data_IF_809572187829
#
_entry.id   IF_809572187829
#
_cell.length_a   1.000
_cell.length_b   1.000
_cell.length_c   1.000
_cell.angle_alpha   90.00
_cell.angle_beta   90.00
_cell.angle_gamma   90.00
#
_symmetry.space_group_name_H-M   'P 1'
#
loop_
_entity.id
_entity.type
_entity.pdbx_description
1 polymer ?
#
# COMPACT_ATOMS: atom_id res chain seq x y z
N UNK A 1 -15.01 -11.49 8.95
CA UNK A 1 -14.14 -10.43 9.58
C UNK A 1 -12.26 -10.99 9.05
N UNK A 2 -11.66 -9.60 9.06
CA UNK A 2 -10.19 -9.98 8.85
C UNK A 2 -9.35 -8.74 9.60
N UNK A 3 -8.02 -9.25 10.05
CA UNK A 3 -7.41 -7.88 10.54
C UNK A 3 -5.43 -8.91 10.46
N UNK A 4 -4.49 -8.04 10.51
CA UNK A 4 -3.23 -8.41 10.24
C UNK A 4 -3.08 -8.14 12.07
N UNK A 5 -2.06 -9.05 12.42
CA UNK A 5 -1.63 -8.89 13.63
C UNK A 5 -0.57 -8.06 13.97
N UNK A 6 -0.67 -7.29 15.28
CA UNK A 6 0.52 -6.02 15.20
C UNK A 6 1.90 -6.27 14.95
N UNK A 7 2.26 -7.78 14.51
CA UNK A 7 3.90 -8.11 14.27
C UNK A 7 4.33 -8.24 12.76
N UNK A 8 3.21 -8.08 12.09
CA UNK A 8 2.80 -8.25 10.44
C UNK A 8 2.96 -9.37 10.27
N UNK A 9 3.26 -10.52 10.52
CA UNK A 9 3.21 -12.51 10.52
C UNK A 9 1.96 -13.00 10.44
N UNK A 10 0.85 -12.46 10.87
CA UNK A 10 -0.31 -13.98 10.75
C UNK A 10 -1.69 -12.79 10.70
N UNK A 11 -2.20 -13.73 9.65
CA UNK A 11 -4.19 -12.85 9.39
C UNK A 11 -4.99 -13.63 10.30
N UNK A 12 -5.54 -12.66 11.31
CA UNK A 12 -6.68 -13.69 12.06
C UNK A 12 -8.02 -13.30 10.98
N UNK A 13 -9.02 -14.62 10.98
CA UNK A 13 -10.04 -14.03 10.34
C UNK A 13 -11.39 -15.03 10.97
N UNK A 14 -12.75 -14.78 10.86
CA UNK A 14 -13.49 -15.11 11.60
C UNK A 14 -14.58 -14.78 11.00
N UNK A 15 -16.07 -15.58 11.36
CA UNK A 15 -17.13 -14.41 11.14
C UNK A 15 -17.55 -13.96 12.64
N UNK A 16 -18.23 -12.85 11.96
CA UNK A 16 -18.52 -11.62 12.73
C UNK A 16 -20.29 -11.39 12.50
N UNK A 17 -21.05 -10.95 13.10
CA UNK A 17 -22.05 -9.84 13.46
C UNK A 17 -21.57 -8.56 12.73
N UNK A 18 -21.70 -7.59 11.64
CA UNK A 18 -22.51 -7.05 11.36
C UNK A 18 -22.05 -6.01 11.89
N UNK A 19 -22.75 -5.93 13.17
CA UNK A 19 -22.09 -4.33 13.83
C UNK A 19 -21.46 -4.46 14.85
N UNK A 20 -20.31 -5.85 14.73
CA UNK A 20 -19.78 -5.75 16.38
C UNK A 20 -18.30 -5.92 15.34
N UNK A 21 -17.03 -5.15 15.77
CA UNK A 21 -15.53 -5.32 15.50
C UNK A 21 -15.01 -6.29 16.12
N UNK A 22 -14.53 -7.34 15.96
CA UNK A 22 -14.23 -8.50 17.06
C UNK A 22 -12.51 -8.30 17.21
N UNK A 23 -12.20 -9.04 18.16
CA UNK A 23 -10.65 -8.46 19.28
C UNK A 23 -10.19 -9.29 18.33
N UNK A 24 -8.77 -9.45 18.35
CA UNK A 24 -8.10 -10.69 17.84
C UNK A 24 -8.27 -11.90 18.95
N UNK A 25 -8.41 -12.61 19.35
CA UNK A 25 -8.76 -13.43 20.09
C UNK A 25 -9.84 -13.74 19.95
N UNK A 26 -11.12 -13.18 19.62
CA UNK A 26 -12.36 -13.96 19.19
C UNK A 26 -12.08 -14.43 17.09
N UNK A 27 -11.08 -14.30 16.86
CA UNK A 27 -11.11 -14.93 15.65
C UNK A 27 -10.42 -15.94 15.83
N UNK A 28 -11.13 -17.06 15.37
CA UNK A 28 -10.40 -18.58 15.31
C UNK A 28 -9.45 -18.88 14.57
N UNK A 29 -10.04 -18.85 13.25
CA UNK A 29 -8.87 -18.84 12.21
C UNK A 29 -7.35 -18.11 12.12
N UNK A 30 -6.35 -19.01 11.35
CA UNK A 30 -5.27 -17.89 11.52
C UNK A 30 -4.12 -18.51 10.40
N UNK A 31 -4.09 -17.41 9.53
CA UNK A 31 -2.91 -17.58 8.60
C UNK A 31 -1.79 -16.95 8.60
N UNK A 32 -0.60 -17.65 8.41
CA UNK A 32 0.52 -17.02 8.24
C UNK A 32 0.78 -16.53 7.18
N UNK A 33 1.46 -14.82 7.44
CA UNK A 33 2.02 -14.49 5.91
C UNK A 33 3.13 -15.27 5.11
N UNK A 34 3.83 -15.58 5.79
CA UNK A 34 5.05 -16.46 5.34
C UNK A 34 4.22 -17.82 3.99
N UNK A 35 3.02 -18.44 4.41
CA UNK A 35 2.74 -19.23 3.61
C UNK A 35 1.61 -18.78 2.69
N UNK A 36 1.87 -17.33 2.48
CA UNK A 36 1.26 -16.24 1.42
C UNK A 36 2.08 -16.61 0.09
N UNK A 37 1.71 -17.38 -0.71
CA UNK A 37 2.64 -16.84 -2.29
C UNK A 37 2.10 -16.09 -3.31
N UNK A 38 0.86 -15.47 -3.38
CA UNK A 38 0.48 -14.40 -4.03
C UNK A 38 -0.78 -13.69 -3.72
N UNK A 39 -1.10 -12.71 -4.52
CA UNK A 39 -2.71 -12.36 -4.59
C UNK A 39 -3.16 -12.28 -6.03
N UNK A 40 -4.04 -12.86 -6.06
CA UNK A 40 -5.22 -12.78 -7.18
C UNK A 40 -6.25 -11.66 -6.89
N UNK A 41 -6.57 -11.03 -8.09
CA UNK A 41 -7.31 -9.71 -8.06
C UNK A 41 -8.46 -10.49 -9.01
N UNK A 42 -9.80 -9.86 -9.03
CA UNK A 42 -11.17 -10.14 -9.77
C UNK A 42 -11.76 -11.00 -10.22
N UNK A 43 -11.04 -11.28 -12.16
CA UNK A 43 -11.87 -12.72 -12.58
C UNK A 43 -10.65 -13.37 -12.41
N UNK A 44 -9.61 -13.51 -11.97
CA UNK A 44 -8.35 -14.54 -11.74
C UNK A 44 -8.68 -15.17 -10.50
N UNK A 45 -9.75 -15.14 -9.58
CA UNK A 45 -10.02 -14.95 -8.00
C UNK A 45 -11.06 -16.58 -8.01
N UNK A 46 -10.05 -17.75 -7.77
CA UNK A 46 -11.39 -19.09 -8.05
C UNK A 46 -12.78 -18.72 -8.07
N UNK A 47 -13.07 -18.10 -6.69
CA UNK A 47 -14.53 -17.74 -6.11
C UNK A 47 -15.24 -17.18 -7.05
N UNK A 48 -14.70 -16.55 -8.40
CA UNK A 48 -15.16 -15.79 -9.46
C UNK A 48 -15.31 -16.60 -10.72
N UNK A 49 -14.78 -17.61 -10.56
CA UNK A 49 -15.07 -18.40 -11.98
C UNK A 49 -16.20 -18.89 -12.48
N UNK A 50 -17.09 -19.21 -11.81
CA UNK A 50 -18.25 -19.37 -12.17
C UNK A 50 -19.31 -18.29 -11.87
N UNK A 51 -19.26 -17.25 -11.83
CA UNK A 51 -20.24 -16.17 -11.23
C UNK A 51 -20.52 -15.47 -12.68
N UNK A 52 -20.30 -16.04 -13.97
CA UNK A 52 -21.05 -15.03 -14.71
C UNK A 52 -21.90 -14.24 -14.86
N UNK A 53 -22.53 -14.04 -13.64
CA UNK A 53 -23.74 -13.28 -13.96
C UNK A 53 -24.18 -11.80 -12.91
N UNK A 54 -22.93 -11.35 -12.34
CA UNK A 54 -22.83 -10.20 -11.35
C UNK A 54 -21.91 -9.34 -11.92
N UNK A 55 -20.98 -8.76 -13.21
CA UNK A 55 -20.56 -7.79 -13.59
C UNK A 55 -19.42 -6.76 -12.16
N UNK A 56 -20.31 -6.05 -11.02
CA UNK A 56 -20.15 -5.06 -10.75
C UNK A 56 -19.32 -5.67 -8.96
N UNK A 57 -19.45 -7.13 -9.06
CA UNK A 57 -18.83 -7.68 -7.77
C UNK A 57 -17.65 -8.27 -7.97
N UNK A 58 -17.01 -8.51 -9.42
CA UNK A 58 -15.68 -9.11 -9.35
C UNK A 58 -14.59 -7.79 -9.80
N UNK A 59 -15.21 -6.18 -9.19
CA UNK A 59 -14.08 -5.47 -9.42
C UNK A 59 -13.64 -5.45 -7.88
N UNK A 60 -14.12 -5.86 -7.45
CA UNK A 60 -13.76 -6.05 -4.96
C UNK A 60 -13.41 -7.22 -4.90
N UNK A 61 -13.60 -8.34 -5.56
CA UNK A 61 -12.66 -10.01 -5.50
C UNK A 61 -11.66 -9.94 -4.84
N UNK A 62 -10.99 -10.51 -4.21
CA UNK A 62 -9.25 -10.88 -4.55
C UNK A 62 -9.37 -12.24 -3.51
N UNK A 63 -7.93 -12.61 -3.37
CA UNK A 63 -7.88 -14.07 -3.13
C UNK A 63 -6.58 -14.40 -2.78
N UNK A 64 -5.95 -14.35 -1.48
CA UNK A 64 -4.50 -14.91 -0.80
C UNK A 64 -4.08 -16.39 -1.65
N UNK A 65 -3.33 -16.63 -2.37
CA UNK A 65 -2.95 -17.51 -2.97
C UNK A 65 -1.80 -18.32 -1.94
N UNK A 66 -1.72 -19.77 -1.21
CA UNK A 66 -1.07 -20.03 -0.40
C UNK A 66 -0.52 -21.46 -0.57
N UNK A 67 0.99 -21.70 -0.09
CA UNK A 67 1.57 -22.65 0.12
C UNK A 67 1.54 -24.11 0.46
N UNK A 68 -0.24 -23.82 0.45
CA UNK A 68 -0.67 -25.24 1.57
C UNK A 68 -1.21 -26.51 0.69
N UNK A 69 -0.98 -27.58 1.02
CA UNK A 69 -2.14 -28.39 0.80
C UNK A 69 -3.00 -28.85 1.01
N UNK A 70 -3.44 -28.36 2.02
CA UNK A 70 -5.23 -28.38 2.65
C UNK A 70 -6.00 -26.65 1.80
N UNK A 71 -5.70 -26.11 2.05
CA UNK A 71 -6.27 -25.06 1.29
C UNK A 71 -5.42 -23.93 0.52
N UNK A 72 -5.69 -24.20 -0.45
CA UNK A 72 -5.12 -23.44 -1.98
C UNK A 72 -5.31 -22.24 -1.88
N UNK A 73 -6.19 -21.56 -1.30
CA UNK A 73 -6.35 -20.00 -1.23
C UNK A 73 -7.49 -19.66 -0.47
N UNK A 74 -7.44 -18.31 0.18
CA UNK A 74 -8.68 -17.47 1.07
C UNK A 74 -8.96 -16.55 0.39
N UNK A 75 -10.42 -16.36 -0.02
CA UNK A 75 -11.00 -15.64 -0.76
C UNK A 75 -11.69 -14.68 -0.02
N UNK A 76 -11.84 -13.79 -0.82
CA UNK A 76 -12.05 -12.48 0.01
C UNK A 76 -13.24 -11.32 -1.02
N UNK A 77 -14.46 -10.83 -0.33
CA UNK A 77 -14.94 -9.91 -1.42
C UNK A 77 -14.56 -8.13 -0.42
N UNK A 78 -14.36 -7.37 -0.73
CA UNK A 78 -13.89 -6.18 -0.38
C UNK A 78 -15.46 -5.25 0.29
N UNK A 79 -15.87 -4.32 0.99
CA UNK A 79 -17.16 -4.13 0.65
C UNK A 79 -17.04 -2.73 -0.05
N UNK A 80 -16.12 -1.82 -0.64
CA UNK A 80 -16.15 -1.25 -1.70
C UNK A 80 -14.75 -0.82 -1.71
N UNK A 81 -14.28 -0.12 -2.76
CA UNK A 81 -12.95 0.12 -3.30
C UNK A 81 -11.98 0.51 -2.79
N UNK A 82 -12.27 1.79 -1.57
CA UNK A 82 -11.18 2.38 -0.74
C UNK A 82 -10.43 0.52 0.00
N UNK A 83 -11.59 0.08 0.66
CA UNK A 83 -11.44 -0.85 1.37
C UNK A 83 -10.28 -2.37 0.56
N UNK A 84 -10.85 -2.34 -0.58
CA UNK A 84 -10.39 -3.08 -1.55
C UNK A 84 -8.83 -2.72 -1.81
N UNK A 85 -8.56 -1.60 -2.34
CA UNK A 85 -7.42 -0.83 -2.69
C UNK A 85 -6.20 -0.68 -1.41
N UNK A 86 -6.81 -0.70 -0.17
CA UNK A 86 -5.91 -1.01 1.25
C UNK A 86 -5.23 -2.49 1.07
N UNK A 87 -6.57 -2.92 0.97
CA UNK A 87 -6.25 -4.71 1.14
C UNK A 87 -4.66 -4.96 0.27
N UNK A 88 -5.27 -4.70 -0.89
CA UNK A 88 -4.41 -5.62 -2.34
C UNK A 88 -3.13 -4.42 -2.19
N UNK A 89 -2.90 -2.87 -1.59
CA UNK A 89 -2.04 -2.49 -1.19
C UNK A 89 -1.25 -3.20 -0.37
N UNK A 90 -1.36 -2.87 1.07
CA UNK A 90 -0.76 -3.40 1.90
C UNK A 90 -0.48 -5.35 1.96
N UNK A 91 -1.28 -6.12 1.58
CA UNK A 91 -0.81 -7.09 0.68
C UNK A 91 0.43 -7.79 -0.35
N UNK A 92 0.25 -6.34 -1.01
CA UNK A 92 1.32 -6.28 -1.83
C UNK A 92 2.73 -5.60 -0.82
N UNK A 93 2.66 -5.08 -0.22
CA UNK A 93 3.53 -4.42 0.79
C UNK A 93 4.15 -5.49 1.40
N UNK A 94 3.03 -6.50 2.34
CA UNK A 94 3.71 -7.57 3.15
C UNK A 94 4.45 -8.53 2.26
N UNK A 95 4.26 -9.04 0.89
CA UNK A 95 5.04 -9.56 0.16
C UNK A 95 6.47 -9.01 -0.58
N UNK A 96 6.58 -8.01 -0.37
CA UNK A 96 7.64 -6.75 -0.75
C UNK A 96 7.82 -6.59 -2.08
N UNK A 97 6.42 -6.32 -2.75
CA UNK A 97 5.73 -5.75 -4.05
C UNK A 97 5.15 -4.67 -4.33
N UNK A 98 5.63 -3.87 -5.20
CA UNK A 98 4.97 -2.27 -5.68
C UNK A 98 3.58 -1.98 -4.93
N UNK A 99 3.12 -1.49 -4.58
CA UNK A 99 1.76 -1.01 -4.23
C UNK A 99 1.00 -0.27 -5.50
N UNK A 100 0.47 -0.83 -6.00
CA UNK A 100 0.16 -0.11 -7.65
C UNK A 100 -1.70 0.83 -7.31
N UNK A 101 -2.34 0.61 -6.41
CA UNK A 101 -3.83 0.85 -6.46
C UNK A 101 -3.80 2.74 -6.54
N UNK A 102 -4.84 3.58 -6.81
CA UNK A 102 -5.61 4.51 -6.71
C UNK A 102 -5.30 5.42 -5.60
N UNK A 103 -5.61 4.57 -4.28
CA UNK A 103 -5.07 5.24 -3.07
C UNK A 103 -3.88 5.67 -3.16
N UNK A 104 -2.98 4.49 -2.96
CA UNK A 104 -1.41 4.91 -2.83
C UNK A 104 -0.89 6.12 -3.67
N UNK A 105 -1.15 6.18 -4.94
CA UNK A 105 -1.18 7.36 -5.97
C UNK A 105 -1.39 8.83 -5.18
N UNK A 106 -3.25 8.70 -4.47
CA UNK A 106 -3.11 9.91 -4.32
C UNK A 106 -2.40 10.50 -2.88
N UNK A 107 -2.48 9.29 -2.44
CA UNK A 107 -1.94 9.71 -0.93
C UNK A 107 -0.33 10.35 -1.04
N UNK A 108 0.29 9.06 -2.38
CA UNK A 108 1.90 9.97 -2.59
C UNK A 108 1.81 11.09 -3.28
N UNK A 109 1.18 11.61 -3.65
CA UNK A 109 0.62 12.69 -4.38
C UNK A 109 0.59 13.57 -3.46
N UNK A 110 -0.28 13.76 -2.49
CA UNK A 110 -0.56 14.69 -1.58
C UNK A 110 0.38 14.98 -0.22
N UNK A 111 1.10 13.74 0.25
CA UNK A 111 2.40 13.93 0.89
C UNK A 111 3.16 14.68 -0.10
N UNK A 112 3.68 14.01 -1.08
CA UNK A 112 4.83 14.50 -1.30
C UNK A 112 4.82 16.17 -2.31
N UNK A 113 3.43 16.91 -2.51
CA UNK A 113 2.98 17.85 -2.83
C UNK A 113 3.10 19.06 -1.88
N UNK A 114 2.65 18.30 -0.62
CA UNK A 114 2.89 18.74 0.88
C UNK A 114 4.58 19.13 1.32
N UNK A 115 4.89 17.85 0.81
CA UNK A 115 6.65 17.80 0.90
C UNK A 115 7.67 19.43 0.53
N UNK A 116 7.38 18.91 -0.80
CA UNK A 116 7.82 19.69 -1.64
C UNK A 116 7.62 21.41 -1.46
N UNK A 117 6.46 21.94 -0.93
CA UNK A 117 5.61 23.02 -0.82
C UNK A 117 6.54 23.69 0.62
N UNK A 118 6.89 22.79 1.56
CA UNK A 118 7.51 23.12 2.48
C UNK A 118 8.97 23.45 1.96
N UNK A 119 9.42 22.48 1.12
CA UNK A 119 10.79 22.91 0.76
C UNK A 119 10.93 24.44 0.04
N UNK A 120 9.75 24.37 -0.78
CA UNK A 120 9.77 25.36 -1.58
C UNK A 120 9.67 26.78 -0.37
N UNK A 121 9.27 27.10 0.68
CA UNK A 121 9.16 27.94 1.40
C UNK A 121 9.89 29.79 1.03
N UNK A 122 11.40 28.77 1.09
CA UNK A 122 12.65 29.85 1.10
C UNK A 122 12.65 30.25 -0.31
N UNK A 123 12.07 29.40 -1.35
CA UNK A 123 11.78 29.98 -2.73
C UNK A 123 10.54 30.99 -2.93
N UNK A 124 9.88 31.34 -2.07
CA UNK A 124 8.50 32.08 -2.26
C UNK A 124 8.89 33.33 -3.05
N UNK A 125 8.00 33.94 -3.63
CA UNK A 125 8.60 35.24 -4.88
C UNK A 125 9.27 35.10 -5.69
N UNK A 126 10.90 34.19 -6.00
CA UNK A 126 12.05 33.84 -6.43
C UNK A 126 11.56 32.99 -7.77
N UNK A 127 11.45 33.48 -8.95
CA UNK A 127 11.99 32.84 -10.29
C UNK A 127 13.01 31.90 -10.16
N UNK A 128 11.91 30.58 -10.05
CA UNK A 128 12.61 29.27 -10.14
C UNK A 128 13.24 28.99 -11.63
N UNK A 129 14.93 28.83 -12.24
CA UNK A 129 15.17 28.66 -13.16
C UNK A 129 15.17 27.49 -14.23
N UNK A 130 14.08 27.31 -15.25
CA UNK A 130 14.52 26.11 -15.90
C UNK A 130 15.15 24.90 -16.05
N UNK A 131 16.47 25.53 -15.99
CA UNK A 131 17.97 24.88 -16.38
C UNK A 131 18.63 25.28 -15.26
N UNK A 132 19.42 24.29 -14.61
CA UNK A 132 20.11 24.26 -13.74
C UNK A 132 21.07 25.37 -13.30
N UNK A 133 21.29 25.86 -13.36
CA UNK A 133 22.65 27.25 -12.85
C UNK A 133 23.90 26.68 -13.20
N UNK A 134 24.65 26.92 -14.04
CA UNK A 134 26.07 26.50 -14.01
C UNK A 134 27.62 26.59 -12.90
N UNK A 135 27.59 25.58 -12.46
CA UNK A 135 28.29 25.66 -11.50
C UNK A 135 29.70 26.76 -11.75
N UNK A 136 30.11 27.32 -11.09
CA UNK A 136 31.11 27.56 -11.20
C UNK A 136 32.56 26.86 -11.31
N UNK A 137 33.70 27.62 -11.94
CA UNK A 137 34.91 26.55 -11.04
C UNK A 137 35.49 26.96 -9.72
N UNK A 138 36.05 26.20 -9.47
CA UNK A 138 36.50 26.43 -8.09
C UNK A 138 37.17 27.14 -7.55
N UNK A 139 37.30 27.98 -6.05
CA UNK A 139 37.93 29.75 -6.11
C UNK A 139 39.35 29.10 -6.25
N UNK A 140 40.69 30.04 -6.76
CA UNK A 140 42.01 29.76 -6.76
C UNK A 140 42.41 30.01 -5.31
N UNK A 141 41.64 29.74 -4.26
CA UNK A 141 42.25 29.54 -2.93
C UNK A 141 41.29 29.71 -2.41
N UNK A 142 41.63 28.94 -0.90
CA UNK A 142 40.79 28.76 0.08
C UNK A 142 40.59 29.49 1.76
N UNK A 143 41.47 30.91 1.05
CA UNK A 143 41.48 32.18 2.41
C UNK A 143 40.40 32.96 2.73
N UNK A 144 39.44 31.92 3.19
CA UNK A 144 38.19 32.96 3.68
C UNK A 144 38.08 33.84 4.46
N UNK A 145 37.39 35.15 4.14
CA UNK A 145 37.03 36.05 4.84
C UNK A 145 36.77 36.12 5.79
N UNK A 146 36.12 35.04 6.22
CA UNK A 146 35.50 34.58 7.70
C UNK A 146 35.94 33.30 8.15
N UNK A 147 35.74 33.46 9.56
CA UNK A 147 36.49 32.16 10.34
C UNK A 147 35.01 31.00 10.73
N UNK A 148 34.71 30.60 10.31
CA UNK A 148 33.57 29.18 10.88
C UNK A 148 33.92 28.93 12.29
N UNK A 149 32.78 30.03 13.02
CA UNK A 149 32.55 29.54 14.85
C UNK A 149 31.83 28.25 14.87
#
# INVERSE_FOLDING_TARGET
YVRLSPNHKVFHYGDCDEKSVPTIDELPMKLAVVDIRGLLVGRDCPHMKDLQRRKTTHQLAFSLLLDSVEMTNLDFVAPDEQVFDYWTDGINALLGNKMTSKETENDRETLLSMDIKLRLLDAEGIKIPQDPPPIPEPPPNYDFCYELK
#
